data_IF_055106103653
#
_entry.id   IF_055106103653
#
_cell.length_a   1.000
_cell.length_b   1.000
_cell.length_c   1.000
_cell.angle_alpha   90.00
_cell.angle_beta   90.00
_cell.angle_gamma   90.00
#
_symmetry.space_group_name_H-M   'P 1'
#
loop_
_entity.id
_entity.type
_entity.pdbx_description
1 polymer ?
#
# COMPACT_ATOMS: atom_id res chain seq x y z
N UNK A 1 15.71 24.31 28.37
CA UNK A 1 16.68 23.17 27.63
C UNK A 1 15.76 22.95 26.46
N UNK A 2 16.40 22.89 25.07
CA UNK A 2 15.92 22.69 23.99
C UNK A 2 15.42 21.27 24.08
N UNK A 3 14.94 20.58 23.80
CA UNK A 3 14.65 19.45 23.46
C UNK A 3 14.80 19.54 21.98
N UNK A 4 16.28 18.47 21.82
CA UNK A 4 16.93 18.03 20.86
C UNK A 4 16.23 16.99 20.15
N UNK A 5 15.34 17.50 18.76
CA UNK A 5 14.42 17.07 17.81
C UNK A 5 15.97 16.81 16.83
N UNK A 6 16.23 15.40 17.27
CA UNK A 6 17.17 14.05 16.52
C UNK A 6 16.07 14.30 15.26
N UNK A 7 16.78 14.56 13.92
CA UNK A 7 16.13 13.79 13.04
C UNK A 7 16.37 12.57 13.00
N UNK A 8 14.61 11.91 12.63
CA UNK A 8 14.76 9.93 13.05
C UNK A 8 16.19 9.33 11.70
N UNK A 9 16.86 9.65 11.59
CA UNK A 9 18.62 9.27 10.67
C UNK A 9 18.10 7.85 10.42
N UNK A 10 16.96 6.84 10.98
CA UNK A 10 16.75 5.91 11.09
C UNK A 10 15.43 6.11 9.83
N UNK A 11 14.39 6.74 9.49
CA UNK A 11 13.67 6.78 8.78
C UNK A 11 13.82 6.06 7.35
N UNK A 12 15.02 6.42 6.74
CA UNK A 12 15.25 6.41 5.31
C UNK A 12 15.93 4.63 5.76
N UNK A 13 16.09 4.32 6.44
CA UNK A 13 16.99 3.12 6.51
C UNK A 13 16.01 1.77 7.30
N UNK A 14 15.11 2.47 7.75
CA UNK A 14 13.67 1.60 7.64
C UNK A 14 12.78 1.08 6.65
N UNK A 15 12.13 2.31 6.17
CA UNK A 15 11.42 2.43 4.64
C UNK A 15 12.75 1.29 3.60
N UNK A 16 14.29 1.33 3.74
CA UNK A 16 14.69 0.52 2.76
C UNK A 16 14.17 -1.10 3.40
N UNK A 17 14.41 -0.97 4.18
CA UNK A 17 14.10 -2.29 4.78
C UNK A 17 12.60 -3.16 4.57
N UNK A 18 11.72 -2.01 4.84
CA UNK A 18 10.73 -2.16 4.15
C UNK A 18 10.77 -2.66 2.14
N UNK A 19 11.16 -1.95 1.62
CA UNK A 19 11.06 -1.98 0.33
C UNK A 19 11.79 -3.91 -0.10
N UNK A 20 12.67 -4.12 0.24
CA UNK A 20 13.53 -5.06 0.59
C UNK A 20 12.54 -6.38 0.88
N UNK A 21 11.69 -6.45 1.50
CA UNK A 21 10.76 -6.92 1.79
C UNK A 21 9.42 -6.89 0.92
N UNK A 22 9.65 -6.03 0.07
CA UNK A 22 7.87 -5.71 -0.79
C UNK A 22 7.51 -7.17 -1.48
N UNK A 23 6.71 -7.53 -1.90
CA UNK A 23 6.08 -8.66 -2.76
C UNK A 23 5.84 -8.49 -3.62
N UNK A 24 5.72 -9.58 -4.69
CA UNK A 24 5.59 -9.30 -6.29
C UNK A 24 4.26 -8.54 -6.39
N UNK A 25 3.69 -7.26 -7.27
CA UNK A 25 3.01 -6.27 -7.27
C UNK A 25 2.62 -5.52 -5.92
N UNK A 26 3.49 -5.61 -5.07
CA UNK A 26 3.37 -4.58 -4.04
C UNK A 26 4.63 -3.69 -4.56
N UNK A 27 4.12 -2.03 -4.45
CA UNK A 27 4.96 -1.06 -4.11
C UNK A 27 4.63 -0.08 -2.64
N UNK A 28 5.93 0.65 -1.99
CA UNK A 28 5.74 1.53 -1.26
C UNK A 28 5.70 2.68 -1.56
N UNK A 29 4.35 3.29 -0.86
CA UNK A 29 4.82 5.21 -0.88
C UNK A 29 4.61 5.75 0.30
N UNK A 30 5.28 6.85 0.23
CA UNK A 30 6.25 7.48 1.26
C UNK A 30 5.31 8.93 1.14
N UNK A 31 4.41 9.66 2.22
CA UNK A 31 3.88 11.00 1.76
C UNK A 31 5.30 11.65 2.82
N UNK A 32 6.00 12.62 2.46
CA UNK A 32 6.84 13.00 3.32
C UNK A 32 6.14 14.21 3.99
N UNK A 33 5.00 14.53 3.56
CA UNK A 33 4.68 15.89 4.26
C UNK A 33 3.26 15.50 5.60
N UNK A 34 2.77 14.29 5.28
CA UNK A 34 2.66 13.68 6.76
C UNK A 34 3.01 12.18 7.24
N UNK A 35 4.45 11.83 6.73
CA UNK A 35 5.29 10.92 7.38
C UNK A 35 4.79 9.26 7.10
N UNK A 36 3.76 9.48 7.06
CA UNK A 36 2.99 8.20 6.49
C UNK A 36 3.46 7.32 5.75
N UNK A 37 3.44 6.05 5.75
CA UNK A 37 4.06 4.92 4.89
C UNK A 37 2.82 4.56 4.75
N UNK A 38 2.68 3.75 3.36
CA UNK A 38 1.34 2.83 2.60
C UNK A 38 2.55 1.74 1.85
N UNK A 39 1.81 0.63 1.94
CA UNK A 39 2.33 -0.50 1.03
C UNK A 39 0.76 -0.59 0.02
N UNK A 40 1.29 -0.43 -1.20
CA UNK A 40 0.17 -0.68 -1.99
C UNK A 40 0.18 -1.75 -2.76
N UNK A 41 -0.89 -2.68 -2.62
CA UNK A 41 -0.95 -4.02 -4.14
C UNK A 41 -1.37 -3.69 -5.11
N UNK A 42 -1.32 -4.17 -6.05
CA UNK A 42 -1.66 -3.92 -7.30
C UNK A 42 -2.56 -5.45 -7.86
N UNK A 43 -3.56 -5.27 -8.08
CA UNK A 43 -3.82 -6.92 -8.89
C UNK A 43 -4.59 -6.44 -10.33
N UNK A 44 -4.68 -6.96 -11.30
CA UNK A 44 -5.34 -7.11 -13.14
C UNK A 44 -5.97 -8.24 -12.66
N UNK A 45 -7.43 -7.93 -12.45
CA UNK A 45 -8.61 -9.43 -12.86
C UNK A 45 -8.75 -9.07 -13.80
N UNK A 46 -9.15 -10.04 -14.54
CA UNK A 46 -9.74 -10.52 -15.80
C UNK A 46 -11.18 -10.13 -15.96
N UNK A 47 -12.12 -9.88 -16.93
CA UNK A 47 -13.10 -9.31 -16.95
C UNK A 47 -14.64 -10.15 -16.68
N UNK A 48 -14.10 -11.50 -16.86
CA UNK A 48 -15.21 -12.56 -16.75
C UNK A 48 -14.92 -12.87 -15.01
N UNK A 49 -14.03 -12.49 -14.78
CA UNK A 49 -13.70 -13.04 -13.22
C UNK A 49 -13.80 -11.94 -11.84
N UNK A 50 -15.15 -10.97 -12.49
CA UNK A 50 -15.76 -10.18 -11.17
C UNK A 50 -15.95 -10.75 -10.43
N UNK A 51 -16.43 -11.85 -9.71
CA UNK A 51 -16.47 -12.26 -8.27
C UNK A 51 -15.31 -12.37 -7.61
N UNK A 52 -14.14 -12.74 -8.36
CA UNK A 52 -12.69 -12.21 -7.33
C UNK A 52 -12.87 -10.83 -6.82
N UNK A 53 -13.53 -9.99 -7.16
CA UNK A 53 -13.56 -8.41 -6.75
C UNK A 53 -14.24 -8.74 -5.13
N UNK A 54 -15.55 -9.16 -5.64
CA UNK A 54 -16.39 -9.23 -4.40
C UNK A 54 -15.37 -10.13 -2.88
N UNK A 55 -14.33 -10.95 -3.49
CA UNK A 55 -14.12 -11.69 -2.39
C UNK A 55 -12.72 -11.09 -1.87
N UNK A 56 -11.87 -10.24 -2.85
CA UNK A 56 -10.85 -9.14 -2.44
C UNK A 56 -11.55 -8.42 -1.56
N UNK A 57 -12.88 -7.36 -2.05
CA UNK A 57 -13.56 -6.82 -0.96
C UNK A 57 -14.26 -7.11 0.63
N UNK A 58 -14.58 -8.60 0.16
CA UNK A 58 -15.47 -9.23 1.12
C UNK A 58 -13.93 -9.54 2.29
N UNK A 59 -12.68 -9.52 2.42
CA UNK A 59 -11.53 -10.10 3.09
C UNK A 59 -10.78 -8.68 2.92
N UNK A 60 -10.89 -7.54 3.65
CA UNK A 60 -10.31 -5.93 3.12
C UNK A 60 -10.42 -5.93 4.77
N UNK A 61 -9.10 -5.81 5.71
CA UNK A 61 -9.29 -4.93 6.84
C UNK A 61 -9.62 -3.68 6.59
N UNK A 62 -10.26 -3.35 8.37
CA UNK A 62 -10.52 -1.70 8.37
C UNK A 62 -9.61 -0.70 7.60
N UNK A 63 -8.50 -0.88 7.76
CA UNK A 63 -7.26 0.12 7.96
C UNK A 63 -6.92 0.03 6.10
N UNK A 64 -7.61 -1.25 5.47
CA UNK A 64 -7.17 -1.21 4.48
C UNK A 64 -8.35 -0.51 2.99
N UNK A 65 -7.42 0.35 2.34
CA UNK A 65 -8.37 1.62 1.51
C UNK A 65 -8.24 0.29 -0.07
N UNK A 66 -8.96 -0.05 0.00
CA UNK A 66 -9.55 -0.54 -1.98
C UNK A 66 -9.91 0.23 -2.98
N UNK A 67 -9.05 0.24 -3.79
CA UNK A 67 -9.28 1.22 -4.99
C UNK A 67 -9.40 -0.04 -6.72
N UNK A 68 -10.93 0.13 -6.97
CA UNK A 68 -11.15 -0.73 -8.40
C UNK A 68 -11.30 0.46 -9.77
N UNK A 69 -10.61 0.30 -10.85
CA UNK A 69 -10.66 0.71 -11.96
C UNK A 69 -10.66 -0.22 -12.94
N UNK A 70 -11.63 0.08 -13.82
CA UNK A 70 -11.67 -0.64 -15.37
C UNK A 70 -10.96 -0.09 -16.16
N UNK A 71 -10.50 -1.24 -16.79
CA UNK A 71 -9.28 -1.35 -17.59
C UNK A 71 -10.19 -2.04 -18.77
N UNK A 72 -10.12 -1.95 -19.80
CA UNK A 72 -10.64 -2.39 -21.47
C UNK A 72 -11.77 -3.51 -21.03
N UNK A 73 -10.91 -4.57 -21.12
CA UNK A 73 -11.50 -6.12 -20.71
C UNK A 73 -10.65 -6.59 -19.53
N UNK A 74 -10.79 -5.86 -18.37
CA UNK A 74 -9.90 -5.93 -17.09
C UNK A 74 -10.61 -5.25 -15.93
N UNK A 75 -10.42 -5.38 -14.67
CA UNK A 75 -10.07 -4.68 -13.58
C UNK A 75 -8.97 -4.90 -12.42
N UNK A 76 -8.66 -3.50 -12.58
CA UNK A 76 -7.45 -3.10 -11.90
C UNK A 76 -7.67 -2.89 -10.21
N UNK A 77 -7.23 -3.79 -9.16
CA UNK A 77 -7.55 -3.84 -7.88
C UNK A 77 -6.45 -3.10 -7.18
N UNK A 78 -6.57 -1.97 -6.58
CA UNK A 78 -5.63 -1.51 -5.93
C UNK A 78 -5.73 -1.31 -4.16
N UNK A 79 -5.24 -2.51 -3.53
CA UNK A 79 -5.07 -2.27 -1.96
C UNK A 79 -4.05 -1.79 -1.04
N UNK A 80 -4.46 -0.18 -0.66
CA UNK A 80 -3.03 0.79 0.16
C UNK A 80 -3.75 0.19 1.66
N UNK A 81 -2.64 0.03 2.10
CA UNK A 81 -2.32 -0.19 3.49
C UNK A 81 -0.91 0.48 4.64
N UNK A 82 -1.92 1.49 5.33
CA UNK A 82 -0.82 2.26 6.22
C UNK A 82 0.01 1.19 7.22
N UNK A 83 1.24 1.78 7.03
CA UNK A 83 2.28 0.84 8.34
C UNK A 83 2.98 1.80 8.97
N UNK A 84 3.45 1.59 9.99
CA UNK A 84 3.89 2.44 11.72
C UNK A 84 5.19 1.81 11.16
N UNK A 85 6.27 2.84 10.98
CA UNK A 85 7.74 2.34 10.93
C UNK A 85 8.58 2.71 11.93
#
# INVERSE_FOLDING_TARGET
MPATNEPPANLPRKIAEVVIKLKPFQSLEYDPETGLVSIVTELLVPGDEVDKIAEILARCDEDEKVTVKRYADSYKVILSRHIQL
#
